data_IF_559680297873
#
_entry.id   IF_559680297873
#
_cell.length_a   1.000
_cell.length_b   1.000
_cell.length_c   1.000
_cell.angle_alpha   90.00
_cell.angle_beta   90.00
_cell.angle_gamma   90.00
#
_symmetry.space_group_name_H-M   'P 1'
#
loop_
_entity.id
_entity.type
_entity.pdbx_description
1 polymer ?
#
# COMPACT_ATOMS: atom_id res chain seq x y z
N UNK A 1 -11.09 -10.74 -16.93
CA UNK A 1 -11.29 -8.83 -16.78
C UNK A 1 -11.64 -8.64 -15.85
N UNK A 2 -12.99 -8.84 -15.57
CA UNK A 2 -13.44 -8.50 -13.91
C UNK A 2 -12.39 -8.48 -12.69
N UNK A 3 -11.75 -9.58 -13.16
CA UNK A 3 -10.97 -9.99 -11.40
C UNK A 3 -10.00 -9.21 -11.66
N UNK A 4 -9.48 -8.44 -12.91
CA UNK A 4 -8.32 -7.45 -12.87
C UNK A 4 -8.89 -6.22 -12.74
N UNK A 5 -9.81 -5.56 -12.89
CA UNK A 5 -10.34 -4.33 -12.65
C UNK A 5 -10.99 -4.50 -10.99
N UNK A 6 -11.09 -5.59 -10.45
CA UNK A 6 -11.55 -5.54 -9.31
C UNK A 6 -10.16 -5.43 -8.47
N UNK A 7 -9.27 -6.51 -8.74
CA UNK A 7 -8.00 -5.99 -8.57
C UNK A 7 -7.74 -4.09 -8.23
N UNK A 8 -7.05 -3.99 -9.13
CA UNK A 8 -6.84 -2.61 -9.37
C UNK A 8 -7.77 -1.88 -8.56
N UNK A 9 -8.56 -1.65 -8.81
CA UNK A 9 -9.71 -1.05 -7.91
C UNK A 9 -9.28 -1.28 -6.64
N UNK A 10 -9.03 -2.45 -6.06
CA UNK A 10 -8.91 -2.86 -4.57
C UNK A 10 -7.41 -2.33 -3.98
N UNK A 11 -6.54 -2.14 -4.99
CA UNK A 11 -5.08 -1.77 -4.48
C UNK A 11 -5.38 -0.40 -4.59
N UNK A 12 -6.17 0.11 -5.64
CA UNK A 12 -5.96 1.61 -5.79
C UNK A 12 -7.23 2.25 -4.75
N UNK A 13 -7.86 1.78 -3.74
CA UNK A 13 -8.20 2.25 -2.80
C UNK A 13 -7.46 1.89 -1.91
N UNK A 14 -7.11 1.02 -1.65
CA UNK A 14 -5.65 0.97 -0.35
C UNK A 14 -4.65 2.01 -0.34
N UNK A 15 -4.61 2.20 -1.46
CA UNK A 15 -3.13 3.12 -1.89
C UNK A 15 -4.00 4.46 -1.55
N UNK A 16 -5.36 5.04 -1.67
CA UNK A 16 -5.37 6.11 -0.99
C UNK A 16 -6.12 6.30 0.14
N UNK A 17 -6.52 4.83 0.90
CA UNK A 17 -6.63 5.18 2.76
C UNK A 17 -4.81 4.92 2.81
N UNK A 18 -4.48 4.54 2.62
CA UNK A 18 -3.32 4.97 3.18
C UNK A 18 -2.15 5.82 3.46
N UNK A 19 -2.69 6.67 1.73
CA UNK A 19 -2.32 8.27 1.74
C UNK A 19 -2.89 9.14 2.33
N UNK A 20 -4.22 8.74 2.86
CA UNK A 20 -5.20 9.89 3.38
C UNK A 20 -4.85 9.44 5.19
N UNK A 21 -4.43 8.12 5.55
CA UNK A 21 -3.89 7.90 6.94
C UNK A 21 -2.28 8.19 6.78
N UNK A 22 -1.67 8.71 6.34
CA UNK A 22 -0.35 9.01 6.27
C UNK A 22 -0.20 10.42 6.74
N UNK A 23 -0.87 11.20 5.64
CA UNK A 23 -1.36 12.68 6.10
C UNK A 23 -2.32 13.12 6.96
N UNK A 24 -3.67 12.44 7.59
CA UNK A 24 -3.71 12.56 8.67
C UNK A 24 -2.63 12.17 10.03
N UNK A 25 -2.13 11.13 10.19
CA UNK A 25 -1.20 10.89 11.09
C UNK A 25 0.14 11.56 11.22
N UNK A 26 0.69 11.92 9.91
CA UNK A 26 1.61 12.33 10.28
C UNK A 26 1.97 13.64 9.27
N UNK A 27 0.91 14.47 8.98
CA UNK A 27 0.50 16.08 8.31
C UNK A 27 1.91 15.71 7.16
N UNK A 28 1.99 14.74 6.10
CA UNK A 28 2.48 14.78 4.94
C UNK A 28 2.04 16.10 4.11
N UNK A 29 1.20 16.93 4.17
CA UNK A 29 0.42 17.53 3.25
C UNK A 29 1.27 18.22 1.97
N UNK A 30 2.36 18.81 2.32
CA UNK A 30 3.29 19.49 1.43
C UNK A 30 4.39 18.66 0.65
N UNK A 31 4.46 18.93 -0.20
CA UNK A 31 5.34 17.89 -1.53
C UNK A 31 4.73 16.29 -1.38
N UNK A 32 3.79 16.17 -1.12
CA UNK A 32 2.95 15.06 -0.99
C UNK A 32 4.00 13.53 -1.19
N UNK A 33 3.81 13.85 -2.69
CA UNK A 33 4.91 11.95 -3.13
C UNK A 33 6.15 12.50 -2.38
N UNK A 34 6.90 13.13 -2.73
CA UNK A 34 8.22 12.83 -2.89
C UNK A 34 8.56 13.07 -1.01
N UNK A 35 7.97 13.92 -0.36
CA UNK A 35 7.82 13.73 1.55
C UNK A 35 7.69 12.42 1.58
N UNK A 36 6.47 11.65 0.90
CA UNK A 36 6.13 10.30 1.66
C UNK A 36 7.23 9.48 1.13
N UNK A 37 7.69 9.41 0.51
CA UNK A 37 8.93 8.46 0.41
C UNK A 37 10.23 8.89 0.60
N UNK A 38 10.41 10.08 1.08
CA UNK A 38 11.69 10.52 1.91
C UNK A 38 11.64 10.96 3.18
N UNK A 39 11.06 11.24 3.31
CA UNK A 39 10.51 11.67 5.02
C UNK A 39 10.75 10.36 6.01
N UNK A 40 11.68 10.48 7.25
CA UNK A 40 12.29 9.86 7.72
C UNK A 40 10.81 9.25 8.36
N UNK A 41 10.73 8.17 8.87
CA UNK A 41 9.82 7.11 9.50
C UNK A 41 10.06 6.41 10.17
N UNK A 42 8.77 5.68 11.40
CA UNK A 42 8.73 4.42 11.98
C UNK A 42 9.13 3.11 10.85
N UNK A 43 9.93 2.52 11.36
CA UNK A 43 10.24 1.02 10.90
C UNK A 43 8.97 0.36 10.36
N UNK A 44 7.70 0.70 10.83
CA UNK A 44 6.18 0.32 10.28
C UNK A 44 6.22 1.08 8.83
N UNK A 45 6.28 2.39 8.87
CA UNK A 45 5.99 3.17 8.28
C UNK A 45 6.87 2.88 6.61
N UNK A 46 8.25 2.60 6.90
CA UNK A 46 8.73 1.99 5.65
C UNK A 46 8.37 0.62 5.00
N UNK A 47 7.60 -0.40 5.93
CA UNK A 47 7.17 -1.97 5.82
C UNK A 47 5.92 -1.84 4.62
N UNK A 48 4.91 -0.25 5.45
CA UNK A 48 3.61 -0.08 4.67
C UNK A 48 4.01 0.61 3.08
N UNK A 49 5.48 1.28 3.31
CA UNK A 49 5.40 2.10 1.78
C UNK A 49 6.12 1.65 0.95
N UNK A 50 6.75 0.39 1.62
CA UNK A 50 6.89 -0.85 0.34
C UNK A 50 6.28 -1.69 0.14
N UNK A 51 5.07 -1.81 0.69
CA UNK A 51 4.45 -3.08 0.51
C UNK A 51 3.35 -2.58 -0.59
N UNK A 52 2.92 -1.29 -0.15
CA UNK A 52 2.10 -0.41 -1.22
C UNK A 52 2.60 -0.33 -2.59
N UNK A 53 3.65 0.36 -2.51
CA UNK A 53 4.09 0.03 -3.68
C UNK A 53 4.51 -1.03 -4.80
N UNK A 54 4.95 -1.82 -4.08
CA UNK A 54 5.15 -3.56 -4.95
C UNK A 54 3.39 -3.92 -4.94
N UNK A 55 2.65 -3.99 -4.08
CA UNK A 55 0.91 -4.10 -4.67
C UNK A 55 0.77 -3.19 -5.73
N UNK A 56 0.52 -1.85 -5.46
CA UNK A 56 0.52 -1.03 -6.81
C UNK A 56 0.72 -1.81 -8.08
N UNK A 57 2.41 -2.00 -8.20
CA UNK A 57 3.38 -2.63 -9.46
C UNK A 57 2.96 -3.80 -9.86
N UNK A 58 2.29 -4.44 -8.76
CA UNK A 58 1.85 -5.36 -9.01
C UNK A 58 0.70 -5.78 -9.74
N UNK A 59 -0.47 -5.25 -9.05
CA UNK A 59 -1.73 -4.60 -9.77
C UNK A 59 -1.90 -3.73 -11.42
N UNK A 60 -0.98 -2.97 -11.50
CA UNK A 60 -0.70 -2.75 -13.19
C UNK A 60 0.07 -3.67 -13.52
N UNK A 61 0.70 -4.19 -13.17
CA UNK A 61 1.00 -5.66 -14.55
C UNK A 61 0.31 -6.27 -14.56
N UNK A 62 -1.18 -6.42 -13.89
CA UNK A 62 -2.02 -7.62 -13.99
C UNK A 62 -3.09 -8.06 -15.55
N UNK A 63 -3.00 -6.83 -16.08
CA UNK A 63 -3.50 -6.96 -17.72
C UNK A 63 -2.84 -7.25 -18.49
N UNK A 64 -1.21 -7.40 -18.31
CA UNK A 64 -0.33 -7.95 -18.91
C UNK A 64 0.24 -9.47 -18.65
N UNK A 65 0.03 -9.49 -17.40
CA UNK A 65 0.73 -10.96 -16.51
C UNK A 65 -0.28 -11.95 -16.36
N UNK A 66 -1.53 -11.65 -16.37
CA UNK A 66 -3.15 -12.40 -15.90
C UNK A 66 -2.83 -12.46 -14.79
N UNK A 67 -4.14 -13.25 -13.84
CA UNK A 67 -4.16 -13.39 -12.73
C UNK A 67 -4.33 -14.98 -12.61
N UNK A 68 -2.94 -15.60 -12.16
CA UNK A 68 -3.28 -16.88 -11.91
C UNK A 68 -3.14 -17.52 -9.73
N UNK A 69 -3.26 -18.03 -9.53
CA UNK A 69 -3.19 -18.52 -8.16
C UNK A 69 -2.33 -18.20 -7.55
N UNK A 70 -0.76 -18.32 -8.11
CA UNK A 70 0.19 -18.23 -7.15
C UNK A 70 0.62 -16.49 -7.32
N UNK A 71 0.01 -15.34 -8.05
CA UNK A 71 0.31 -14.48 -8.81
C UNK A 71 -0.54 -13.70 -7.65
N UNK A 72 -1.96 -14.27 -7.28
CA UNK A 72 -3.01 -13.76 -6.62
C UNK A 72 -2.04 -14.42 -5.43
N UNK A 73 -1.68 -14.48 -4.59
CA UNK A 73 -1.46 -15.64 -3.85
C UNK A 73 0.15 -14.16 -3.27
N UNK A 74 1.14 -13.74 -4.43
CA UNK A 74 1.89 -12.70 -3.73
C UNK A 74 1.01 -11.34 -3.84
N UNK A 75 0.15 -10.79 -4.35
CA UNK A 75 0.04 -10.17 -4.66
C UNK A 75 -1.11 -9.43 -3.06
N UNK A 76 -2.06 -10.69 -2.31
CA UNK A 76 -2.82 -11.04 -1.02
C UNK A 76 -1.79 -10.56 -0.15
N UNK A 77 -0.47 -11.66 -0.45
CA UNK A 77 0.60 -11.65 1.05
C UNK A 77 1.05 -10.00 1.18
N UNK A 78 1.21 -9.35 0.07
CA UNK A 78 1.67 -7.79 0.18
C UNK A 78 0.78 -6.91 0.52
N UNK A 79 -0.63 -7.30 0.29
CA UNK A 79 -1.69 -6.47 0.78
C UNK A 79 -1.97 -6.71 2.17
N UNK A 80 -2.31 -8.01 2.81
CA UNK A 80 -2.17 -8.74 4.30
C UNK A 80 -0.92 -7.77 4.90
N UNK A 81 0.63 -8.03 4.39
CA UNK A 81 1.31 -7.38 5.58
C UNK A 81 1.51 -5.67 5.12
N UNK A 82 1.14 -5.43 4.13
CA UNK A 82 0.43 -3.48 4.52
C UNK A 82 -0.35 -3.16 4.70
N UNK A 83 -1.72 -3.93 5.22
CA UNK A 83 -2.76 -3.98 6.05
C UNK A 83 -2.52 -3.87 7.78
N UNK A 84 -1.58 -4.82 7.77
CA UNK A 84 -1.11 -5.38 9.19
C UNK A 84 0.18 -4.46 9.76
N UNK A 85 0.62 -3.73 8.81
CA UNK A 85 1.81 -2.59 9.14
C UNK A 85 0.92 -1.59 9.34
N UNK A 86 0.20 -0.95 8.88
CA UNK A 86 -0.84 -0.01 9.21
C UNK A 86 -1.17 -0.09 10.54
N UNK A 87 -2.28 -0.90 10.75
CA UNK A 87 -2.71 -1.62 12.43
C UNK A 87 -1.52 -1.47 13.23
N UNK A 88 -0.34 -1.92 13.25
CA UNK A 88 0.60 -2.03 14.07
C UNK A 88 0.67 -0.53 14.41
N UNK A 89 1.51 0.14 13.26
CA UNK A 89 1.42 1.65 13.24
C UNK A 89 1.06 2.40 14.20
N UNK A 90 -0.41 1.77 14.19
CA UNK A 90 -1.86 2.46 14.64
C UNK A 90 -1.37 2.44 16.39
N UNK A 91 -1.38 1.36 16.77
CA UNK A 91 -1.51 0.40 17.93
C UNK A 91 0.04 1.24 18.49
N UNK A 92 1.09 0.53 17.68
CA UNK A 92 2.53 0.82 18.60
C UNK A 92 3.11 1.54 18.49
N UNK A 93 2.85 2.74 17.52
CA UNK A 93 3.26 3.72 17.41
C UNK A 93 2.89 5.16 18.21
N UNK A 94 3.23 5.77 19.28
CA UNK A 94 2.33 6.80 19.93
C UNK A 94 1.93 8.13 18.83
N UNK A 95 1.02 8.80 18.71
CA UNK A 95 0.97 9.94 17.85
C UNK A 95 1.38 11.32 18.72
#
# INVERSE_FOLDING_TARGET
MHSIVITVAIVIAMALIHFSYVDFRFRYRDGMLWFWLLKPAPPLMWIARATIVIALLLALATPFVGIDKPYALVLGGFMAVHIVSLILLEVLEPR
#
